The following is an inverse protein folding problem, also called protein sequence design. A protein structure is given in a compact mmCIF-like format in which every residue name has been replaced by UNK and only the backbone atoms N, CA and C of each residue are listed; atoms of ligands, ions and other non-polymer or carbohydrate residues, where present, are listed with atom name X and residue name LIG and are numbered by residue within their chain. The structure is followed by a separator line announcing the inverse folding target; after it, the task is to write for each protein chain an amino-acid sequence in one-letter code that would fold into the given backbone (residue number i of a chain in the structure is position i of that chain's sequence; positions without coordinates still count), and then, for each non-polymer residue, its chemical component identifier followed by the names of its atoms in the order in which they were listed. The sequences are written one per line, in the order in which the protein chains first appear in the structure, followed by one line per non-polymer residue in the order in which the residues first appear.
data_IF_911572643175
#
_entry.id   IF_911572643175
#
_cell.length_a   1.000
_cell.length_b   1.000
_cell.length_c   1.000
_cell.angle_alpha   90.00
_cell.angle_beta   90.00
_cell.angle_gamma   90.00
#
_symmetry.space_group_name_H-M   'P 1'
#
loop_
_entity.id
_entity.type
_entity.pdbx_description
1 polymer ?
#
# COMPACT_ATOMS: atom_id res chain seq x y z
N UNK A 1 8.59 -0.20 2.01
CA UNK A 1 7.24 0.31 1.69
C UNK A 1 7.31 1.28 0.51
N UNK A 2 6.30 1.22 -0.35
CA UNK A 2 6.24 2.10 -1.51
C UNK A 2 5.71 3.47 -1.13
N UNK A 3 6.08 4.48 -1.90
CA UNK A 3 5.63 5.84 -1.65
C UNK A 3 4.31 6.07 -2.35
N UNK A 4 3.93 5.05 -3.07
CA UNK A 4 2.66 4.94 -3.73
C UNK A 4 1.86 3.82 -3.10
N UNK A 5 2.13 3.58 -1.84
CA UNK A 5 1.64 2.44 -1.10
C UNK A 5 0.13 2.27 -1.18
N UNK A 6 -0.62 3.37 -1.27
CA UNK A 6 -2.08 3.33 -1.31
C UNK A 6 -2.59 3.09 -2.74
N UNK A 7 -1.76 3.43 -3.72
CA UNK A 7 -2.04 3.09 -5.10
C UNK A 7 -1.62 1.66 -5.35
N UNK A 8 -0.58 1.26 -4.66
CA UNK A 8 0.12 0.02 -4.93
C UNK A 8 -0.63 -1.16 -4.34
N UNK A 9 -1.19 -2.04 -5.20
CA UNK A 9 -1.93 -3.22 -4.75
C UNK A 9 -1.07 -4.14 -3.88
N UNK A 10 0.24 -4.09 -4.12
CA UNK A 10 1.18 -4.93 -3.40
C UNK A 10 1.43 -4.41 -1.98
N UNK A 11 1.19 -3.13 -1.73
CA UNK A 11 1.42 -2.57 -0.42
C UNK A 11 0.13 -2.74 0.31
N UNK A 12 -0.90 -2.34 -0.43
CA UNK A 12 -2.27 -2.55 -0.08
C UNK A 12 -2.50 -3.93 0.50
N UNK A 13 -1.86 -4.91 -0.12
CA UNK A 13 -2.01 -6.32 0.18
C UNK A 13 -2.02 -6.60 1.68
N UNK A 14 -1.02 -6.08 2.38
CA UNK A 14 -0.88 -6.40 3.81
C UNK A 14 -1.11 -5.14 4.62
N UNK A 15 -1.55 -4.11 3.93
CA UNK A 15 -1.59 -2.77 4.51
C UNK A 15 -2.80 -1.97 4.07
N UNK A 17 -5.06 -0.71 6.11
CA UNK A 17 -5.34 0.30 7.12
C UNK A 17 -4.22 1.35 7.13
N UNK A 18 -3.34 1.24 6.14
CA UNK A 18 -2.27 2.20 5.94
C UNK A 18 -2.81 3.41 5.20
N UNK A 19 -3.92 3.19 4.53
CA UNK A 19 -4.59 4.21 3.74
C UNK A 19 -6.01 3.74 3.43
#
# INVERSE_FOLDING_TARGET
IRDECCSNPACRYNNXHVC
#
